data_IF_515986158541
#
_entry.id   IF_515986158541
#
_cell.length_a   1.000
_cell.length_b   1.000
_cell.length_c   1.000
_cell.angle_alpha   90.00
_cell.angle_beta   90.00
_cell.angle_gamma   90.00
#
_symmetry.space_group_name_H-M   'P 1'
#
loop_
_entity.id
_entity.type
_entity.pdbx_description
1 polymer ?
#
# COMPACT_ATOMS: atom_id res chain seq x y z
N UNK A 1 25.36 17.32 5.98
CA UNK A 1 23.70 16.53 6.27
C UNK A 1 22.94 18.02 6.05
N UNK A 2 23.26 19.01 5.43
CA UNK A 2 22.55 20.41 5.23
C UNK A 2 21.54 20.84 4.57
N UNK A 3 21.38 19.43 3.41
CA UNK A 3 20.00 20.05 2.85
C UNK A 3 19.26 18.49 2.64
N UNK A 4 18.84 18.08 4.03
CA UNK A 4 17.74 16.62 3.75
C UNK A 4 16.29 17.17 3.07
N UNK A 5 15.85 16.63 2.53
CA UNK A 5 14.52 16.67 2.12
C UNK A 5 13.29 16.66 2.56
N UNK A 6 12.51 17.63 2.94
CA UNK A 6 11.18 17.89 4.04
C UNK A 6 10.47 16.53 3.10
N UNK A 7 10.22 16.95 4.65
CA UNK A 7 9.06 15.32 4.45
C UNK A 7 8.03 15.78 6.16
N UNK A 8 6.53 15.22 5.37
CA UNK A 8 5.19 15.36 6.55
C UNK A 8 5.99 14.79 8.34
N UNK A 9 5.44 15.53 8.82
CA UNK A 9 5.82 15.25 10.16
C UNK A 9 4.02 15.15 11.23
N UNK A 10 3.48 15.29 10.86
CA UNK A 10 2.33 15.25 10.36
C UNK A 10 1.23 15.04 9.81
N UNK A 11 0.00 13.92 9.71
CA UNK A 11 -0.99 13.70 9.20
C UNK A 11 -1.70 14.79 8.02
N UNK A 12 -1.73 16.41 8.75
CA UNK A 12 -2.46 17.55 7.99
C UNK A 12 -1.51 17.56 7.06
N UNK A 13 0.14 17.33 7.57
CA UNK A 13 0.80 17.80 6.35
C UNK A 13 1.17 17.47 5.09
N UNK A 14 0.79 16.02 5.02
CA UNK A 14 0.28 15.68 3.52
C UNK A 14 -0.57 16.21 2.71
N UNK A 15 -1.44 17.21 2.85
CA UNK A 15 -1.55 18.31 2.44
C UNK A 15 -0.55 19.47 1.40
N UNK A 16 0.52 19.40 1.86
CA UNK A 16 1.59 19.71 1.25
C UNK A 16 1.87 18.69 0.18
N UNK A 17 1.82 17.61 0.62
CA UNK A 17 2.66 16.73 -0.71
C UNK A 17 2.24 16.02 -1.68
N UNK A 18 1.22 17.18 -2.71
CA UNK A 18 0.09 16.49 -3.73
C UNK A 18 0.64 17.11 -5.36
N UNK A 19 1.99 16.76 -5.25
CA UNK A 19 2.82 17.05 -6.72
C UNK A 19 2.33 16.03 -7.36
N UNK A 20 1.36 16.56 -8.18
CA UNK A 20 0.92 15.56 -9.72
C UNK A 20 2.03 15.88 -11.00
N UNK A 21 2.73 14.49 -11.01
CA UNK A 21 3.12 14.64 -12.20
C UNK A 21 2.04 14.08 -14.03
N UNK A 22 1.52 13.59 -14.16
CA UNK A 22 0.40 12.80 -15.16
C UNK A 22 -0.28 12.75 -14.91
N UNK A 23 -1.27 12.31 -15.76
CA UNK A 23 -3.08 12.28 -15.69
C UNK A 23 -3.32 13.17 -15.14
N UNK A 24 -3.57 14.43 -14.73
CA UNK A 24 -4.14 15.37 -13.90
C UNK A 24 -5.81 15.62 -14.73
N UNK A 25 -5.48 16.94 -15.31
CA UNK A 25 -6.40 17.15 -16.28
C UNK A 25 -5.86 17.03 -17.76
N UNK A 26 -4.97 16.67 -17.69
CA UNK A 26 -4.21 16.65 -19.35
C UNK A 26 -4.55 14.75 -19.28
N UNK A 27 -4.31 14.26 -20.91
CA UNK A 27 -4.38 13.28 -21.29
C UNK A 27 -3.52 13.26 -22.08
N UNK A 28 -2.58 12.00 -22.55
CA UNK A 28 -1.57 11.62 -23.58
C UNK A 28 -2.27 11.70 -24.89
N UNK A 29 -1.08 11.68 -25.95
CA UNK A 29 -2.22 11.55 -27.33
C UNK A 29 -2.57 10.74 -27.46
N UNK A 30 -1.87 9.30 -26.68
CA UNK A 30 -2.47 7.77 -26.97
C UNK A 30 -4.00 7.44 -26.05
N UNK A 31 -4.11 8.08 -25.22
CA UNK A 31 -5.09 7.90 -24.17
C UNK A 31 -6.31 8.01 -24.92
N UNK A 32 -7.47 6.95 -24.99
CA UNK A 32 -8.76 6.74 -25.44
C UNK A 32 -9.48 7.46 -25.92
N UNK A 33 -9.83 8.79 -24.05
CA UNK A 33 -10.50 9.37 -23.86
C UNK A 33 -10.00 11.20 -24.46
N UNK A 34 -8.76 11.44 -25.48
CA UNK A 34 -8.20 12.37 -25.64
C UNK A 34 -8.68 13.40 -27.05
N UNK A 35 -9.46 13.03 -27.44
CA UNK A 35 -10.39 13.63 -28.55
C UNK A 35 -12.04 13.46 -27.96
N UNK A 36 -12.20 13.09 -26.77
CA UNK A 36 -13.51 13.22 -26.43
C UNK A 36 -13.14 14.18 -25.26
N UNK A 37 -14.34 15.45 -25.70
CA UNK A 37 -14.66 17.15 -24.78
C UNK A 37 -15.45 16.49 -23.74
N UNK A 38 -16.55 15.19 -23.87
CA UNK A 38 -17.11 15.00 -22.79
C UNK A 38 -16.28 14.27 -21.51
N UNK A 39 -15.65 13.36 -21.68
CA UNK A 39 -14.30 12.60 -21.21
C UNK A 39 -13.77 14.00 -20.39
N UNK A 40 -13.18 14.59 -21.15
CA UNK A 40 -11.71 15.77 -20.22
C UNK A 40 -12.90 16.53 -19.36
N UNK A 41 -13.78 16.92 -19.62
CA UNK A 41 -14.70 17.43 -19.10
C UNK A 41 -15.05 17.14 -17.50
N UNK A 42 -15.47 15.89 -17.77
CA UNK A 42 -15.60 15.01 -16.71
C UNK A 42 -14.42 14.84 -15.97
N UNK A 43 -12.97 14.56 -16.44
CA UNK A 43 -11.76 14.56 -15.95
C UNK A 43 -11.41 15.37 -15.06
N UNK A 44 -11.73 16.77 -15.81
CA UNK A 44 -11.56 18.27 -14.35
C UNK A 44 -12.68 18.73 -13.93
N UNK A 45 -13.84 17.67 -13.80
CA UNK A 45 -14.62 17.97 -12.43
C UNK A 45 -13.84 16.86 -11.34
N UNK A 46 -13.31 15.56 -11.72
CA UNK A 46 -12.53 14.97 -10.74
C UNK A 46 -11.51 15.85 -9.87
N UNK A 47 -10.91 16.35 -11.17
CA UNK A 47 -9.54 17.15 -10.33
C UNK A 47 -9.74 18.23 -9.75
N UNK A 48 -10.80 19.18 -10.02
CA UNK A 48 -11.54 20.17 -8.86
C UNK A 48 -11.37 19.52 -7.60
N UNK A 49 -12.48 18.66 -7.53
CA UNK A 49 -12.66 17.72 -6.48
C UNK A 49 -11.11 17.24 -5.32
N UNK A 50 -10.28 16.88 -6.26
CA UNK A 50 -9.12 16.21 -5.55
C UNK A 50 -8.32 17.82 -5.20
N UNK A 51 -8.15 18.69 -6.01
CA UNK A 51 -7.40 19.88 -5.62
C UNK A 51 -8.57 20.24 -4.37
N UNK A 52 -9.41 20.43 -4.29
CA UNK A 52 -10.07 21.39 -3.06
C UNK A 52 -9.87 20.47 -1.81
N UNK A 53 -9.86 19.03 -1.90
CA UNK A 53 -10.14 18.44 -0.98
C UNK A 53 -8.37 18.91 0.25
N UNK A 54 -8.90 18.98 1.63
CA UNK A 54 -8.37 19.30 2.89
C UNK A 54 -8.02 18.20 3.67
N UNK A 55 -7.33 17.89 4.74
CA UNK A 55 -7.04 17.24 5.60
C UNK A 55 -8.55 17.44 6.76
N UNK A 56 -8.53 16.12 6.89
CA UNK A 56 -10.44 16.14 7.88
C UNK A 56 -11.27 16.31 7.67
N UNK A 57 -11.36 16.65 6.29
CA UNK A 57 -12.95 16.73 5.51
C UNK A 57 -13.21 15.51 5.25
N UNK A 58 -14.73 15.31 5.10
CA UNK A 58 -15.18 14.12 3.86
C UNK A 58 -15.16 13.98 2.99
N UNK A 59 -14.38 12.80 2.45
CA UNK A 59 -14.23 12.99 0.84
C UNK A 59 -15.46 13.21 0.36
N UNK A 60 -15.46 14.15 -0.73
CA UNK A 60 -16.60 14.43 -1.71
C UNK A 60 -17.37 13.09 -2.35
N UNK A 61 -18.69 12.92 -2.31
CA UNK A 61 -19.36 12.14 -3.25
C UNK A 61 -19.34 12.37 -4.49
N UNK A 62 -19.92 11.43 -5.33
CA UNK A 62 -19.54 11.24 -6.86
C UNK A 62 -20.52 10.72 -7.24
N UNK A 63 -21.43 11.27 -7.99
CA UNK A 63 -22.80 11.26 -8.84
C UNK A 63 -22.33 10.50 -9.90
N UNK A 64 -21.60 9.00 -9.96
CA UNK A 64 -21.12 8.73 -11.23
C UNK A 64 -22.19 8.57 -12.50
N UNK A 65 -22.06 8.79 -13.88
CA UNK A 65 -23.09 8.64 -14.93
C UNK A 65 -23.73 7.17 -14.77
N UNK A 66 -24.45 6.75 -16.12
CA UNK A 66 -24.64 5.29 -16.09
C UNK A 66 -23.73 4.87 -17.39
N UNK A 67 -23.12 5.13 -17.82
CA UNK A 67 -22.27 4.95 -18.66
C UNK A 67 -20.97 4.26 -17.55
N UNK A 68 -19.95 5.63 -16.50
CA UNK A 68 -19.33 5.18 -16.19
C UNK A 68 -20.16 3.70 -14.72
N UNK A 69 -20.77 3.74 -14.61
CA UNK A 69 -21.44 2.78 -13.81
C UNK A 69 -21.42 1.37 -14.68
N UNK A 70 -21.76 1.37 -16.14
CA UNK A 70 -21.78 0.62 -16.97
C UNK A 70 -20.10 0.00 -17.18
N UNK A 71 -19.09 0.83 -17.86
CA UNK A 71 -17.72 0.62 -17.73
C UNK A 71 -17.68 -0.13 -16.04
N UNK A 72 -17.58 0.28 -15.21
CA UNK A 72 -17.65 -0.38 -13.92
C UNK A 72 -17.95 -2.17 -13.85
N UNK A 73 -19.51 -2.22 -14.38
CA UNK A 73 -19.56 -3.26 -13.93
C UNK A 73 -19.45 -4.35 -14.70
N UNK A 74 -18.15 -4.06 -16.14
CA UNK A 74 -18.08 -4.51 -17.17
C UNK A 74 -16.54 -5.05 -16.45
N UNK A 75 -15.95 -4.08 -16.06
CA UNK A 75 -14.44 -4.55 -15.35
C UNK A 75 -14.77 -5.25 -14.01
N UNK A 76 -15.75 -5.18 -13.59
CA UNK A 76 -16.20 -6.01 -11.87
C UNK A 76 -16.49 -7.28 -12.33
N UNK A 77 -17.35 -7.88 -13.08
CA UNK A 77 -18.10 -8.71 -13.05
C UNK A 77 -16.84 -9.66 -14.23
N UNK A 78 -15.66 -9.34 -14.82
CA UNK A 78 -14.67 -10.35 -15.73
C UNK A 78 -13.76 -10.45 -14.16
N UNK A 79 -13.12 -9.50 -13.74
CA UNK A 79 -12.16 -9.49 -12.91
C UNK A 79 -12.75 -10.77 -11.60
N UNK A 80 -13.76 -10.55 -10.88
CA UNK A 80 -14.55 -11.12 -10.11
C UNK A 80 -14.50 -12.86 -10.52
N UNK A 81 -14.41 -13.13 -11.57
CA UNK A 81 -14.38 -14.62 -12.05
C UNK A 81 -13.06 -15.33 -11.93
N UNK A 82 -11.82 -14.02 -12.40
CA UNK A 82 -10.65 -14.61 -11.53
C UNK A 82 -10.03 -14.34 -10.49
N UNK A 83 -10.93 -13.49 -9.68
CA UNK A 83 -10.15 -13.50 -8.31
C UNK A 83 -10.46 -14.92 -7.48
N UNK A 84 -11.58 -15.59 -8.13
CA UNK A 84 -12.18 -16.77 -7.15
C UNK A 84 -10.75 -17.82 -7.82
N UNK A 85 -10.12 -17.47 -8.82
CA UNK A 85 -9.34 -18.59 -8.89
C UNK A 85 -7.76 -18.30 -8.81
N UNK A 86 -7.43 -16.60 -8.38
CA UNK A 86 -5.96 -16.42 -8.57
C UNK A 86 -5.51 -15.63 -7.54
N UNK A 87 -6.90 -14.84 -6.87
CA UNK A 87 -6.22 -14.17 -5.67
C UNK A 87 -5.97 -14.98 -4.41
N UNK A 88 -5.25 -14.14 -3.80
CA UNK A 88 -4.61 -14.31 -2.23
C UNK A 88 -6.10 -14.86 -1.55
N UNK A 89 -5.86 -15.13 -0.47
CA UNK A 89 -6.97 -15.70 0.90
C UNK A 89 -7.19 -14.14 1.44
N UNK A 90 -6.22 -13.16 1.54
CA UNK A 90 -6.26 -12.27 2.33
C UNK A 90 -7.52 -11.20 1.64
N UNK A 91 -7.00 -11.31 0.05
CA UNK A 91 -8.52 -10.49 -0.80
C UNK A 91 -9.29 -11.03 -0.41
N UNK A 92 -9.72 -12.03 -0.88
CA UNK A 92 -11.23 -13.21 -0.90
C UNK A 92 -11.73 -13.08 0.75
N UNK A 93 -11.04 -13.07 1.53
CA UNK A 93 -11.50 -12.63 3.07
C UNK A 93 -12.20 -11.45 3.55
N UNK A 94 -11.71 -10.40 2.98
CA UNK A 94 -12.00 -9.11 2.82
C UNK A 94 -13.01 -8.21 2.24
N UNK A 95 -13.21 -8.97 0.60
CA UNK A 95 -14.09 -9.33 -0.27
C UNK A 95 -15.72 -9.21 0.03
N UNK A 96 -16.49 -9.68 0.65
CA UNK A 96 -17.91 -10.12 1.16
C UNK A 96 -17.76 -8.73 2.15
N UNK A 97 -16.99 -8.08 2.97
CA UNK A 97 -17.46 -7.16 3.58
C UNK A 97 -17.15 -6.05 3.18
N UNK A 98 -16.19 -5.62 2.10
CA UNK A 98 -16.67 -4.23 0.74
C UNK A 98 -17.58 -4.55 0.20
N UNK A 99 -18.69 -5.75 0.00
CA UNK A 99 -19.89 -5.99 -1.00
C UNK A 99 -20.49 -5.62 0.30
N UNK A 100 -20.38 -5.76 1.11
CA UNK A 100 -21.89 -5.57 2.32
C UNK A 100 -22.08 -4.19 2.99
N UNK A 101 -20.72 -3.74 3.18
CA UNK A 101 -20.69 -1.92 3.88
C UNK A 101 -20.23 -0.97 3.30
N UNK A 102 -19.53 -1.52 1.45
CA UNK A 102 -18.80 -0.13 1.28
C UNK A 102 -19.72 -0.21 -0.44
N UNK A 103 -20.43 -1.33 -0.34
CA UNK A 103 -21.64 -1.08 -1.70
C UNK A 103 -20.67 -2.03 -3.16
N UNK A 104 -19.81 -2.99 -2.72
CA UNK A 104 -19.07 -3.21 -4.49
C UNK A 104 -20.07 -3.98 -4.39
N UNK A 105 -20.17 -3.67 -6.24
CA UNK A 105 -21.94 -3.96 -6.89
C UNK A 105 -22.12 -4.10 -8.18
N UNK A 106 -21.82 -5.06 -9.04
CA UNK A 106 -21.53 -4.36 -10.33
C UNK A 106 -22.36 -3.51 -10.75
N UNK A 107 -23.57 -2.68 -10.09
CA UNK A 107 -24.65 -1.83 -10.37
C UNK A 107 -24.29 -0.40 -9.89
N UNK A 108 -22.90 -0.24 -9.03
CA UNK A 108 -22.61 0.50 -8.11
C UNK A 108 -20.95 0.59 -7.77
N UNK A 109 -20.62 1.61 -8.40
CA UNK A 109 -19.73 2.63 -8.21
C UNK A 109 -19.38 2.85 -6.43
N UNK A 110 -18.33 1.89 -5.49
CA UNK A 110 -18.13 2.18 -4.59
C UNK A 110 -17.55 4.08 -4.30
N UNK A 111 -18.02 4.85 -2.98
CA UNK A 111 -17.65 5.99 -2.97
C UNK A 111 -16.53 5.92 -1.84
N UNK A 112 -15.82 6.78 -2.33
CA UNK A 112 -14.23 6.61 -1.40
C UNK A 112 -14.73 7.22 -0.34
N UNK A 113 -15.24 8.38 0.55
CA UNK A 113 -15.99 8.06 1.65
C UNK A 113 -15.95 7.28 2.47
N UNK A 114 -16.59 6.13 1.88
CA UNK A 114 -17.73 5.13 2.79
C UNK A 114 -16.45 4.12 2.74
N UNK A 115 -15.95 3.51 1.83
CA UNK A 115 -14.47 2.94 1.74
C UNK A 115 -13.37 3.20 2.70
N UNK A 116 -13.16 4.81 2.84
CA UNK A 116 -12.30 5.65 3.89
C UNK A 116 -12.95 5.28 5.18
N UNK A 117 -13.76 5.08 5.27
CA UNK A 117 -14.65 4.68 6.58
C UNK A 117 -14.50 3.14 7.53
N UNK A 118 -14.28 2.35 6.10
CA UNK A 118 -14.45 1.32 6.58
C UNK A 118 -12.61 0.85 6.70
N UNK A 119 -11.79 1.50 5.56
CA UNK A 119 -10.54 1.23 6.10
C UNK A 119 -9.86 1.76 7.51
N UNK A 120 -10.71 2.85 7.75
CA UNK A 120 -10.02 3.40 9.27
C UNK A 120 -10.25 2.92 10.04
N UNK A 121 -11.16 1.57 10.15
CA UNK A 121 -11.68 1.07 11.44
C UNK A 121 -11.05 -0.43 11.05
N UNK A 122 -11.29 -0.97 9.83
CA UNK A 122 -10.16 -1.83 9.66
C UNK A 122 -9.01 -2.30 9.79
N UNK A 123 -8.07 -1.00 9.55
CA UNK A 123 -6.41 -1.21 9.51
C UNK A 123 -6.31 0.20 9.98
N UNK A 124 -7.06 1.30 10.45
CA UNK A 124 -6.26 2.76 10.36
C UNK A 124 -6.19 3.37 9.10
N UNK A 125 -6.02 2.90 7.86
CA UNK A 125 -5.68 3.34 6.45
C UNK A 125 -6.72 3.87 6.28
N UNK A 126 -6.38 5.11 6.06
CA UNK A 126 -7.51 6.34 5.05
C UNK A 126 -6.91 6.24 3.63
N UNK A 127 -8.60 7.00 2.93
CA UNK A 127 -8.30 7.89 1.55
C UNK A 127 -8.49 9.36 1.21
N UNK A 128 -7.02 9.32 0.74
CA UNK A 128 -7.22 10.88 -0.06
C UNK A 128 -7.48 11.27 -1.23
N UNK A 129 -8.83 11.47 -1.69
CA UNK A 129 -8.92 11.89 -3.40
C UNK A 129 -7.94 13.03 -3.89
N UNK A 130 -7.34 11.66 -5.28
CA UNK A 130 -5.77 12.85 -5.88
C UNK A 130 -6.54 12.94 -7.38
N UNK A 131 -5.71 14.01 -7.62
CA UNK A 131 -6.27 13.96 -9.30
C UNK A 131 -5.54 13.21 -10.41
N UNK A 132 -4.12 12.63 -10.35
CA UNK A 132 -3.64 11.72 -10.95
C UNK A 132 -2.62 11.47 -10.30
N UNK A 133 -1.13 10.99 -11.37
CA UNK A 133 -0.21 10.18 -10.40
C UNK A 133 1.29 11.36 -9.83
N UNK A 134 1.20 11.03 -8.59
CA UNK A 134 1.93 11.31 -7.56
C UNK A 134 3.33 11.32 -8.00
N UNK A 135 4.33 12.42 -7.42
CA UNK A 135 5.83 11.80 -7.28
C UNK A 135 5.75 10.65 -6.06
N UNK A 136 6.79 9.87 -6.36
CA UNK A 136 7.16 8.79 -5.73
C UNK A 136 7.20 9.06 -4.30
N UNK A 137 8.05 10.34 -4.24
CA UNK A 137 8.34 11.04 -2.86
C UNK A 137 6.92 11.39 -1.63
N UNK A 138 5.72 11.80 -2.73
CA UNK A 138 4.50 12.49 -2.17
C UNK A 138 3.50 11.19 -1.77
N UNK A 139 3.84 10.02 -2.84
CA UNK A 139 2.88 9.21 -2.52
C UNK A 139 3.46 7.77 -1.63
N UNK A 140 4.34 7.92 -1.43
CA UNK A 140 5.27 6.95 -0.47
C UNK A 140 5.20 8.08 1.23
N UNK A 141 5.39 8.82 0.82
CA UNK A 141 5.05 9.73 2.26
C UNK A 141 3.63 9.67 2.48
N UNK A 142 2.52 9.08 1.69
CA UNK A 142 1.05 8.90 2.15
C UNK A 142 0.98 7.88 3.51
N UNK A 143 1.68 6.82 2.32
CA UNK A 143 1.54 5.53 2.91
C UNK A 143 2.29 5.82 4.58
N UNK A 144 3.28 6.29 5.07
CA UNK A 144 3.96 6.29 6.09
C UNK A 144 2.92 6.72 7.11
N UNK A 145 2.02 7.66 6.70
CA UNK A 145 0.44 7.70 7.82
C UNK A 145 -0.55 7.17 7.54
N UNK A 146 -0.66 5.75 6.57
CA UNK A 146 -2.00 5.08 6.69
C UNK A 146 -2.93 6.27 5.46
N UNK A 147 -2.25 6.65 4.67
CA UNK A 147 -2.89 7.35 3.80
C UNK A 147 -2.73 6.85 1.78
N UNK A 148 -3.68 6.41 1.81
CA UNK A 148 -3.50 5.90 0.35
C UNK A 148 -4.26 7.28 -1.04
N UNK A 149 -3.49 7.63 -1.58
CA UNK A 149 -4.00 8.32 -2.94
C UNK A 149 -5.03 7.82 -3.82
N UNK A 150 -6.33 8.19 -4.14
CA UNK A 150 -6.98 7.54 -4.53
C UNK A 150 -7.59 8.10 -5.49
N UNK A 151 -7.84 8.02 -6.73
CA UNK A 151 -8.58 8.58 -8.03
C UNK A 151 -9.52 8.61 -7.71
N UNK A 152 -10.98 9.29 -8.19
CA UNK A 152 -12.29 9.02 -8.57
C UNK A 152 -12.85 9.13 -9.69
N UNK A 153 -11.90 9.18 -10.99
CA UNK A 153 -12.48 9.18 -12.17
C UNK A 153 -12.53 7.67 -12.95
N UNK A 154 -13.41 7.22 -13.67
CA UNK A 154 -12.99 6.07 -14.21
C UNK A 154 -12.33 6.02 -15.63
N UNK A 155 -12.09 5.24 -16.09
CA UNK A 155 -11.48 4.50 -17.78
C UNK A 155 -12.37 5.28 -18.63
N UNK A 156 -11.61 5.24 -19.88
CA UNK A 156 -12.78 5.36 -21.18
C UNK A 156 -13.79 4.28 -21.30
N UNK A 157 -14.96 4.62 -21.62
CA UNK A 157 -15.70 3.59 -21.89
C UNK A 157 -15.42 2.98 -22.94
N UNK A 158 -14.89 2.95 -24.09
CA UNK A 158 -14.65 2.70 -25.56
C UNK A 158 -13.88 1.34 -25.25
N UNK A 159 -12.38 1.06 -24.38
CA UNK A 159 -12.14 -0.09 -23.62
C UNK A 159 -11.78 -0.36 -22.09
N UNK A 160 -13.02 -1.12 -21.62
CA UNK A 160 -12.69 -1.39 -19.74
C UNK A 160 -11.79 -1.79 -19.97
N UNK A 161 -11.14 -2.92 -20.71
CA UNK A 161 -10.05 -3.65 -20.04
C UNK A 161 -8.85 -3.17 -20.18
N UNK A 162 -8.77 -2.00 -20.59
CA UNK A 162 -7.26 -1.24 -20.35
C UNK A 162 -7.29 -0.09 -20.02
N UNK A 163 -6.10 0.44 -19.43
CA UNK A 163 -6.33 1.66 -18.73
C UNK A 163 -4.73 1.78 -18.52
N UNK A 164 -3.75 2.88 -19.23
CA UNK A 164 -2.56 3.38 -18.99
C UNK A 164 -2.43 4.58 -17.69
N UNK A 165 -3.47 4.46 -17.14
CA UNK A 165 -3.83 5.57 -15.91
C UNK A 165 -4.58 4.69 -14.61
N UNK A 166 -4.08 4.85 -13.25
CA UNK A 166 -4.81 4.05 -11.96
C UNK A 166 -6.45 4.88 -11.59
N UNK A 167 -6.99 3.94 -12.21
CA UNK A 167 -8.58 4.68 -12.29
C UNK A 167 -9.34 4.53 -11.40
N UNK A 168 -10.45 4.59 -10.41
CA UNK A 168 -11.32 4.40 -9.72
C UNK A 168 -11.37 2.98 -9.56
N UNK A 169 -11.58 2.32 -10.64
CA UNK A 169 -11.80 0.50 -10.97
C UNK A 169 -9.93 -0.30 -10.70
N UNK A 170 -8.99 0.95 -11.16
CA UNK A 170 -8.04 -0.07 -10.13
C UNK A 170 -7.44 0.54 -8.59
N UNK A 171 -7.80 1.86 -8.23
CA UNK A 171 -7.80 1.59 -7.19
C UNK A 171 -8.47 0.43 -6.03
N UNK A 172 -10.00 1.06 -6.40
CA UNK A 172 -11.05 0.09 -5.79
C UNK A 172 -11.09 -1.48 -5.80
N UNK A 173 -10.89 -2.14 -6.82
CA UNK A 173 -10.80 -3.47 -6.71
C UNK A 173 -9.14 -4.04 -7.08
N UNK A 174 -7.84 -3.35 -6.99
CA UNK A 174 -6.68 -3.72 -6.72
C UNK A 174 -6.69 -3.69 -4.85
N UNK A 175 -6.39 -2.33 -4.55
CA UNK A 175 -6.07 -2.03 -3.53
C UNK A 175 -6.97 -2.09 -2.10
N UNK A 176 -8.03 -1.73 -2.20
CA UNK A 176 -9.19 -1.95 -1.11
C UNK A 176 -8.74 -2.97 -0.40
N UNK A 177 -9.61 -4.19 -0.72
CA UNK A 177 -9.52 -5.18 -0.03
C UNK A 177 -8.23 -5.84 0.15
N UNK A 178 -6.80 -5.87 -0.02
CA UNK A 178 -5.61 -5.82 0.74
C UNK A 178 -5.67 -4.86 1.78
N UNK A 179 -5.70 -3.53 1.72
CA UNK A 179 -4.98 -2.44 2.64
C UNK A 179 -6.40 -3.05 3.71
N UNK A 180 -7.25 -3.61 3.31
CA UNK A 180 -8.05 -4.31 4.94
C UNK A 180 -7.75 -5.38 5.49
N UNK A 181 -6.57 -5.63 5.25
CA UNK A 181 -5.47 -6.83 5.63
C UNK A 181 -4.79 -6.21 6.71
N UNK A 182 -4.19 -6.41 8.15
CA UNK A 182 -3.73 -5.40 8.76
C UNK A 182 -1.88 -5.67 8.50
N UNK A 183 -1.72 -6.98 8.02
CA UNK A 183 -0.04 -7.37 7.58
C UNK A 183 0.21 -6.62 6.60
N UNK A 184 -0.55 -7.08 5.31
CA UNK A 184 -0.36 -5.81 4.16
C UNK A 184 -0.52 -4.42 4.67
N UNK A 185 -1.45 -4.05 5.63
CA UNK A 185 -1.04 -2.49 5.92
C UNK A 185 -0.19 -1.64 6.51
N UNK A 186 0.57 -2.84 7.34
CA UNK A 186 1.50 -2.51 8.09
C UNK A 186 2.94 -2.82 7.03
N UNK A 187 3.03 -3.48 6.20
CA UNK A 187 3.94 -3.91 5.29
C UNK A 187 3.80 -2.57 4.43
N UNK A 188 2.64 -2.07 3.36
CA UNK A 188 2.39 -0.85 2.72
C UNK A 188 2.94 0.14 3.62
N UNK A 189 2.78 1.17 5.07
CA UNK A 189 3.61 1.52 5.74
C UNK A 189 4.76 1.71 5.62
N UNK A 190 5.34 0.71 6.11
CA UNK A 190 7.00 0.31 6.54
C UNK A 190 7.55 0.87 4.83
N UNK A 191 7.61 0.67 3.36
CA UNK A 191 7.43 1.41 2.78
C UNK A 191 7.45 2.83 2.27
N UNK A 192 6.62 3.79 3.28
CA UNK A 192 6.12 5.29 3.37
C UNK A 192 6.99 5.32 4.48
N UNK A 193 7.62 4.54 5.76
CA UNK A 193 8.41 5.30 6.32
C UNK A 193 9.87 5.25 6.27
N UNK A 194 10.32 4.05 4.92
CA UNK A 194 11.29 4.05 4.70
C UNK A 194 12.17 5.85 3.91
N UNK A 195 10.59 5.74 3.28
CA UNK A 195 11.01 6.91 2.17
C UNK A 195 11.09 8.66 2.92
N UNK A 196 10.88 8.11 4.13
CA UNK A 196 10.90 9.64 4.64
C UNK A 196 12.56 10.52 5.16
N UNK A 197 12.37 11.20 4.18
CA UNK A 197 14.19 12.14 4.85
C UNK A 197 14.86 10.79 3.98
N UNK A 198 14.23 10.34 3.17
CA UNK A 198 15.59 9.62 2.13
C UNK A 198 15.80 10.14 0.86
N UNK A 199 16.82 10.23 0.60
CA UNK A 199 17.72 10.58 -0.74
C UNK A 199 16.49 10.59 -2.18
N UNK A 200 16.55 11.05 -3.10
CA UNK A 200 15.85 10.58 -4.50
C UNK A 200 15.99 9.13 -4.49
N UNK A 201 17.09 8.90 -4.91
CA UNK A 201 17.67 7.74 -5.50
C UNK A 201 17.02 6.45 -4.51
N UNK A 202 17.00 6.92 -3.09
CA UNK A 202 16.19 5.60 -2.26
C UNK A 202 15.14 5.35 -2.60
N UNK A 203 14.47 6.92 -2.67
CA UNK A 203 13.05 6.85 -2.86
C UNK A 203 12.75 6.25 -4.26
N UNK A 204 12.97 6.16 -5.30
CA UNK A 204 13.09 5.61 -6.76
C UNK A 204 13.34 4.18 -6.48
N UNK A 205 14.07 3.10 -5.42
CA UNK A 205 14.36 2.63 -5.23
C UNK A 205 12.88 1.90 -4.56
N UNK A 206 12.74 2.26 -3.61
CA UNK A 206 11.55 2.25 -2.67
C UNK A 206 10.27 2.25 -3.45
N UNK A 207 10.13 2.82 -4.35
CA UNK A 207 8.94 3.12 -5.75
C UNK A 207 9.39 1.94 -6.51
N UNK A 208 10.10 1.51 -6.92
CA UNK A 208 10.48 -0.06 -7.45
C UNK A 208 10.25 -0.84 -6.53
N UNK A 209 10.57 -0.99 -5.34
CA UNK A 209 9.81 -2.35 -4.69
C UNK A 209 8.21 -2.16 -4.20
N UNK A 210 7.54 -0.94 -3.86
CA UNK A 210 6.12 -0.58 -4.13
C UNK A 210 5.81 -1.71 -5.41
N UNK A 211 6.13 -1.22 -6.52
CA UNK A 211 5.45 -1.49 -7.89
C UNK A 211 5.59 -3.07 -7.70
N UNK A 212 7.21 -3.51 -7.95
CA UNK A 212 6.99 -5.35 -7.87
C UNK A 212 6.34 -5.48 -6.92
N UNK A 213 5.89 -5.30 -5.63
CA UNK A 213 5.60 -5.83 -4.94
C UNK A 213 3.76 -5.61 -4.16
N UNK A 214 3.36 -4.56 -3.77
CA UNK A 214 2.12 -3.92 -3.99
C UNK A 214 0.93 -3.99 -5.17
N UNK A 215 2.10 -3.50 -7.05
CA UNK A 215 1.32 -3.47 -8.03
C UNK A 215 1.26 -4.50 -8.37
N UNK A 216 2.61 -5.42 -8.35
CA UNK A 216 2.93 -6.86 -8.92
C UNK A 216 3.12 -7.57 -8.46
N UNK A 217 2.60 -7.73 -7.47
CA UNK A 217 3.14 -8.99 -6.42
C UNK A 217 2.37 -10.35 -6.28
N UNK A 218 2.77 -11.26 -5.83
CA UNK A 218 2.65 -12.39 -5.83
C UNK A 218 3.13 -13.14 -4.57
N UNK A 219 2.01 -14.07 -4.36
CA UNK A 219 2.60 -14.46 -2.54
C UNK A 219 2.39 -16.10 -3.08
N UNK A 220 3.11 -17.08 -2.35
CA UNK A 220 2.76 -18.65 -2.39
C UNK A 220 1.52 -18.58 -1.09
N UNK A 221 0.66 -19.58 -1.20
CA UNK A 221 0.00 -19.57 -0.26
C UNK A 221 -0.54 -21.56 -0.67
N UNK A 222 -0.27 -22.17 0.41
CA UNK A 222 -0.33 -23.56 0.06
C UNK A 222 0.30 -24.48 -0.84
N UNK A 223 1.45 -24.00 -1.21
CA UNK A 223 2.03 -24.31 -2.46
C UNK A 223 1.35 -24.06 -3.75
N UNK A 224 0.98 -22.90 -3.71
CA UNK A 224 0.07 -22.70 -4.93
C UNK A 224 0.15 -20.94 -4.67
N UNK A 225 0.24 -20.51 -6.13
CA UNK A 225 0.90 -19.25 -6.33
C UNK A 225 -0.19 -18.72 -6.63
N UNK A 226 -0.74 -17.43 -5.95
CA UNK A 226 -1.70 -16.59 -5.65
C UNK A 226 -1.34 -14.90 -5.86
N UNK A 227 -2.66 -14.52 -6.38
CA UNK A 227 -2.08 -12.76 -6.82
C UNK A 227 -2.68 -11.75 -5.51
N UNK A 228 -1.24 -10.87 -5.23
CA UNK A 228 -1.83 -10.03 -4.27
C UNK A 228 -1.69 -8.19 -4.85
N UNK A 229 -0.91 -8.01 -5.86
CA UNK A 229 -0.83 -6.93 -6.71
C UNK A 229 -1.74 -6.57 -7.31
N UNK A 230 -2.17 -5.05 -6.99
CA UNK A 230 -3.12 -4.28 -7.51
C UNK A 230 -3.37 -4.27 -8.83
N UNK A 231 -2.09 -4.05 -9.56
CA UNK A 231 -2.24 -3.76 -11.19
C UNK A 231 -2.54 -5.24 -11.79
N UNK A 232 -2.26 -5.99 -11.31
CA UNK A 232 -2.59 -7.71 -11.32
C UNK A 232 -3.95 -7.75 -10.99
N UNK A 233 -4.94 -7.19 -9.65
CA UNK A 233 -5.74 -7.75 -9.75
C UNK A 233 -7.21 -6.56 -10.12
N UNK A 234 -6.39 -5.36 -11.26
CA UNK A 234 -7.50 -4.54 -12.06
C UNK A 234 -7.15 -4.33 -13.29
N UNK A 235 -6.26 -5.26 -13.75
CA UNK A 235 -6.18 -5.71 -15.43
C UNK A 235 -6.65 -7.66 -15.53
N UNK A 236 -7.76 -6.93 -16.30
CA UNK A 236 -8.02 -8.61 -16.61
C UNK A 236 -6.75 -9.17 -17.57
N UNK A 237 -6.25 -8.65 -17.98
CA UNK A 237 -5.19 -8.58 -19.52
C UNK A 237 -4.28 -9.04 -18.62
N UNK A 238 -3.21 -8.01 -17.86
CA UNK A 238 -1.92 -8.65 -17.00
C UNK A 238 -1.92 -9.90 -16.31
N UNK A 239 -3.52 -10.18 -15.93
CA UNK A 239 -3.75 -10.88 -14.30
C UNK A 239 -3.25 -12.16 -15.61
N UNK A 240 -3.90 -12.71 -16.41
CA UNK A 240 -3.74 -13.42 -17.39
C UNK A 240 -2.53 -13.90 -17.80
N UNK A 241 -2.12 -12.61 -18.23
CA UNK A 241 -0.75 -12.56 -18.88
C UNK A 241 0.69 -13.27 -17.24
N UNK A 242 0.71 -13.01 -16.88
CA UNK A 242 1.34 -13.15 -15.46
C UNK A 242 1.12 -14.78 -14.80
N UNK A 243 -0.40 -15.16 -14.90
CA UNK A 243 -0.41 -16.43 -14.77
C UNK A 243 0.27 -17.51 -15.97
N UNK A 244 0.01 -17.28 -17.05
CA UNK A 244 0.22 -18.23 -18.49
C UNK A 244 1.91 -18.04 -18.40
N UNK A 245 2.78 -17.14 -17.84
CA UNK A 245 3.99 -17.00 -17.69
C UNK A 245 4.84 -17.26 -16.49
N UNK A 246 4.64 -18.43 -16.08
CA UNK A 246 5.55 -19.17 -14.95
C UNK A 246 7.06 -19.12 -14.57
N UNK A 247 7.36 -18.98 -16.15
CA UNK A 247 9.00 -18.77 -16.07
C UNK A 247 9.60 -17.35 -15.94
N UNK A 248 8.69 -15.99 -16.07
CA UNK A 248 9.07 -14.69 -15.73
C UNK A 248 8.73 -14.87 -14.04
N UNK A 249 8.45 -15.33 -13.28
CA UNK A 249 7.87 -15.55 -11.68
C UNK A 249 8.68 -15.84 -10.83
N UNK A 250 9.84 -15.08 -10.68
CA UNK A 250 11.10 -15.22 -9.37
C UNK A 250 10.83 -14.70 -8.07
N UNK A 251 11.69 -15.18 -7.11
CA UNK A 251 11.63 -15.38 -6.20
C UNK A 251 12.36 -14.10 -5.31
N UNK A 252 11.11 -12.95 -4.90
CA UNK A 252 11.29 -11.60 -4.15
C UNK A 252 12.61 -11.70 -3.61
N UNK A 253 13.61 -10.69 -3.71
CA UNK A 253 14.95 -9.81 -3.66
C UNK A 253 15.08 -8.43 -3.51
N UNK A 254 14.74 -7.58 -2.78
CA UNK A 254 14.49 -6.50 -2.62
C UNK A 254 16.28 -5.89 -3.59
N UNK A 255 17.05 -6.08 -3.55
CA UNK A 255 18.80 -5.61 -3.73
C UNK A 255 18.70 -6.34 -5.22
N UNK A 256 17.85 -6.89 -6.05
CA UNK A 256 17.87 -7.31 -7.30
C UNK A 256 16.73 -6.47 -8.17
N UNK A 257 15.47 -6.14 -6.92
CA UNK A 257 14.01 -6.03 -7.40
C UNK A 257 14.08 -4.30 -7.47
N UNK A 258 14.87 -3.59 -7.12
CA UNK A 258 14.71 -2.57 -6.80
C UNK A 258 15.38 -1.95 -7.75
N UNK A 259 16.25 -2.33 -8.71
CA UNK A 259 17.19 -2.25 -9.83
C UNK A 259 16.12 -2.27 -11.27
N UNK A 260 15.10 -3.26 -11.37
CA UNK A 260 14.54 -3.67 -12.05
C UNK A 260 13.44 -2.33 -12.72
N UNK A 261 13.56 -2.28 -14.62
CA UNK A 261 12.29 -1.23 -14.76
C UNK A 261 10.98 -1.26 -14.63
N UNK A 262 10.22 -0.49 -14.21
CA UNK A 262 8.56 -0.45 -14.24
C UNK A 262 8.28 0.08 -15.76
N UNK A 263 7.47 -1.05 -16.31
CA UNK A 263 6.86 -0.79 -17.32
C UNK A 263 5.55 -0.60 -17.09
N UNK A 264 4.83 0.75 -17.69
CA UNK A 264 3.57 1.42 -17.67
C UNK A 264 2.78 1.28 -18.83
N UNK A 265 3.46 0.99 -19.92
CA UNK A 265 2.72 0.67 -21.03
C UNK A 265 2.21 -0.78 -21.52
N UNK A 266 3.12 -1.81 -21.27
CA UNK A 266 3.09 -2.85 -21.24
C UNK A 266 3.18 -3.95 -19.92
N UNK A 267 3.07 -5.43 -20.97
CA UNK A 267 3.08 -6.66 -19.40
C UNK A 267 4.68 -6.32 -19.17
N UNK A 268 4.53 -6.91 -17.78
CA UNK A 268 5.88 -6.74 -17.25
C UNK A 268 6.85 -7.85 -17.61
N UNK A 269 7.84 -7.77 -17.25
CA UNK A 269 9.14 -8.67 -17.89
C UNK A 269 9.11 -9.54 -16.69
N UNK A 270 9.06 -9.47 -15.47
CA UNK A 270 9.26 -10.53 -14.81
C UNK A 270 8.43 -9.88 -13.46
N UNK A 271 7.76 -10.89 -12.70
CA UNK A 271 6.91 -11.11 -11.43
C UNK A 271 7.64 -11.32 -9.95
N UNK A 272 7.35 -10.83 -8.90
CA UNK A 272 8.06 -11.76 -7.78
C UNK A 272 7.01 -11.88 -7.09
N UNK A 273 7.58 -13.01 -5.72
CA UNK A 273 6.63 -13.82 -5.22
C UNK A 273 7.35 -13.89 -3.71
N UNK A 274 6.37 -13.89 -2.66
CA UNK A 274 7.33 -13.98 -1.37
C UNK A 274 6.01 -15.29 -0.91
N UNK A 275 6.46 -16.32 0.07
CA UNK A 275 6.02 -16.81 1.45
C UNK A 275 4.78 -16.37 1.50
N UNK A 276 4.81 -15.12 2.57
CA UNK A 276 4.15 -14.57 3.13
C UNK A 276 3.93 -13.48 3.04
N UNK A 277 2.95 -12.15 3.30
CA UNK A 277 3.51 -10.96 3.77
C UNK A 277 4.35 -10.51 4.72
N UNK A 278 5.04 -11.45 5.39
CA UNK A 278 5.37 -11.17 6.75
C UNK A 278 7.26 -11.53 6.60
N UNK A 279 7.34 -12.02 5.47
CA UNK A 279 8.47 -12.36 4.80
C UNK A 279 8.62 -11.27 4.01
N UNK A 280 7.66 -10.78 3.26
CA UNK A 280 7.75 -9.58 2.81
C UNK A 280 8.22 -8.32 3.39
N UNK A 281 7.57 -7.99 4.78
CA UNK A 281 7.74 -7.10 5.35
C UNK A 281 9.45 -6.93 6.20
N UNK A 282 9.46 -8.39 6.63
CA UNK A 282 11.38 -9.06 7.04
C UNK A 282 12.40 -8.25 6.17
N UNK A 283 11.38 -8.88 5.08
CA UNK A 283 13.04 -8.19 3.69
C UNK A 283 12.89 -6.90 3.54
N UNK A 284 11.75 -5.69 3.38
CA UNK A 284 11.84 -4.81 3.20
C UNK A 284 12.25 -3.76 4.54
N UNK A 285 11.91 -4.44 5.89
CA UNK A 285 12.52 -3.71 7.43
C UNK A 285 14.63 -3.70 7.20
N UNK A 286 14.54 -4.77 6.58
CA UNK A 286 16.20 -5.14 6.45
C UNK A 286 16.93 -4.71 5.20
N UNK A 287 15.93 -4.29 4.33
CA UNK A 287 16.28 -3.12 2.90
C UNK A 287 16.11 -1.98 3.77
N UNK A 288 15.65 -1.22 4.48
CA UNK A 288 15.27 -0.22 4.81
C UNK A 288 16.72 0.48 5.51
N UNK A 289 17.10 -0.76 6.40
CA UNK A 289 18.25 -0.19 7.12
C UNK A 289 19.75 -0.06 6.13
N UNK A 290 19.60 0.21 5.23
CA UNK A 290 20.71 0.48 4.07
C UNK A 290 20.63 1.97 3.95
N UNK A 291 18.84 2.32 3.88
CA UNK A 291 19.00 4.07 4.12
C UNK A 291 19.44 4.80 4.96
N UNK A 292 20.34 5.38 4.08
CA UNK A 292 20.97 6.71 4.85
C UNK A 292 20.08 7.56 5.27
N UNK A 293 20.20 7.72 6.71
CA UNK A 293 19.49 8.87 7.63
C UNK A 293 19.96 8.96 9.24
N UNK A 294 19.96 10.44 9.81
CA UNK A 294 20.84 10.98 10.85
C UNK A 294 19.86 10.38 11.59
N UNK A 295 18.93 9.41 11.72
CA UNK A 295 17.53 9.48 12.70
C UNK A 295 16.60 8.37 12.23
N UNK A 296 15.85 7.34 13.63
CA UNK A 296 15.04 6.73 13.65
C UNK A 296 13.95 7.64 13.31
N UNK A 297 12.92 6.86 12.60
CA UNK A 297 11.67 7.35 12.78
C UNK A 297 10.85 6.21 13.73
N UNK A 298 9.84 6.49 13.95
CA UNK A 298 8.22 6.06 14.31
C UNK A 298 7.44 7.11 14.01
N UNK A 299 6.29 5.71 13.77
CA UNK A 299 4.52 6.41 13.91
C UNK A 299 4.07 6.11 15.01
N UNK A 300 3.78 7.30 15.17
CA UNK A 300 2.73 7.14 16.22
C UNK A 300 1.05 7.55 16.20
N UNK A 301 0.00 5.92 16.43
CA UNK A 301 -1.09 6.56 15.54
C UNK A 301 -2.31 6.89 16.48
N UNK A 302 -1.38 7.33 17.81
CA UNK A 302 -2.29 8.24 18.37
C UNK A 302 -2.91 9.69 17.96
N UNK A 303 -1.71 10.06 17.52
CA UNK A 303 -1.99 11.82 17.24
C UNK A 303 -1.39 12.12 15.45
N UNK A 304 -1.48 10.17 15.27
CA UNK A 304 -1.11 10.55 13.21
C UNK A 304 0.04 11.75 13.36
N UNK A 305 1.27 11.33 13.99
CA UNK A 305 2.39 11.93 13.68
C UNK A 305 3.75 10.70 13.22
N UNK A 306 4.91 11.43 13.26
CA UNK A 306 6.49 10.98 13.11
C UNK A 306 7.46 11.32 14.15
N UNK A 307 7.29 10.68 14.73
CA UNK A 307 8.54 10.85 16.34
C UNK A 307 10.25 10.28 15.74
N UNK A 308 11.06 12.05 15.16
CA UNK A 308 11.91 11.65 14.86
C UNK A 308 12.76 11.12 16.14
N UNK A 309 13.28 9.87 16.02
CA UNK A 309 14.38 9.05 17.27
C UNK A 309 15.80 9.91 16.90
N UNK A 310 16.32 10.93 17.20
CA UNK A 310 17.27 11.21 17.05
C UNK A 310 18.56 11.69 18.33
N UNK A 311 18.21 11.03 19.35
CA UNK A 311 18.73 11.30 20.38
C UNK A 311 18.37 10.29 21.93
N UNK A 312 19.48 9.84 22.46
CA UNK A 312 19.36 8.84 23.79
C UNK A 312 17.94 9.11 24.34
N UNK A 313 17.26 10.67 25.01
CA UNK A 313 16.31 10.86 25.41
C UNK A 313 15.06 10.50 24.79
N UNK A 314 14.78 10.90 23.26
CA UNK A 314 13.58 10.23 22.43
C UNK A 314 13.56 8.93 22.54
N UNK A 315 14.61 7.87 22.47
CA UNK A 315 14.52 6.80 22.48
C UNK A 315 14.25 6.28 23.91
N UNK A 316 14.73 6.88 24.67
CA UNK A 316 14.21 6.41 26.42
C UNK A 316 13.30 6.72 26.46
N UNK A 317 12.95 7.29 26.05
CA UNK A 317 10.97 8.01 26.16
C UNK A 317 9.72 6.56 25.15
N UNK A 318 10.39 6.45 23.95
CA UNK A 318 9.95 5.09 23.49
C UNK A 318 9.84 3.73 24.13
N UNK A 319 11.09 3.87 24.79
CA UNK A 319 11.22 2.59 25.29
C UNK A 319 10.62 2.37 26.77
N UNK A 320 10.27 3.61 27.55
CA UNK A 320 9.61 3.58 28.92
C UNK A 320 7.97 3.34 28.02
N UNK A 321 7.76 3.93 26.92
CA UNK A 321 6.07 3.79 26.64
C UNK A 321 5.85 2.10 26.28
N UNK A 322 7.26 1.73 25.39
CA UNK A 322 7.15 -0.09 24.65
C UNK A 322 6.89 -0.91 26.41
N UNK A 323 7.61 -0.42 27.48
CA UNK A 323 7.97 -1.34 28.71
C UNK A 323 6.16 -1.41 29.39
N UNK A 324 5.49 -0.25 28.93
CA UNK A 324 3.92 -0.32 29.46
C UNK A 324 3.47 -1.89 28.76
N UNK A 325 3.28 -1.53 27.25
CA UNK A 325 2.89 -2.10 26.97
C UNK A 325 3.18 -4.13 27.01
N UNK A 326 4.67 -4.30 27.25
CA UNK A 326 5.18 -5.16 28.01
C UNK A 326 4.63 -5.39 29.34
N UNK A 327 4.26 -4.92 30.46
CA UNK A 327 3.73 -5.23 30.94
C UNK A 327 1.74 -5.14 31.14
N UNK A 328 1.39 -5.27 30.26
CA UNK A 328 0.08 -5.52 29.71
C UNK A 328 -0.21 -6.68 29.42
N UNK A 329 1.19 -7.45 28.18
CA UNK A 329 1.14 -8.44 27.78
C UNK A 329 1.49 -9.52 28.88
N UNK A 330 2.24 -9.10 29.52
CA UNK A 330 2.74 -9.92 30.99
C UNK A 330 1.61 -9.83 31.90
N UNK A 331 0.82 -8.95 32.64
CA UNK A 331 -0.61 -9.05 33.32
C UNK A 331 -1.58 -9.60 32.48
N UNK A 332 -1.53 -10.08 30.94
CA UNK A 332 -2.78 -10.96 30.37
C UNK A 332 -2.13 -12.20 30.26
N UNK A 333 -1.19 -12.66 30.08
CA UNK A 333 -0.18 -14.23 30.61
C UNK A 333 -0.51 -14.28 31.74
N UNK A 334 0.04 -13.79 32.78
CA UNK A 334 -0.27 -14.52 34.04
C UNK A 334 -1.97 -14.65 34.16
N UNK A 335 -3.00 -13.90 33.65
CA UNK A 335 -4.20 -14.08 34.28
C UNK A 335 -5.04 -15.73 33.25
N UNK A 336 -4.05 -15.54 31.92
CA UNK A 336 -4.66 -16.98 31.22
C UNK A 336 -3.61 -18.10 31.76
N UNK A 337 -2.58 -18.16 31.61
CA UNK A 337 -1.96 -19.16 32.46
C UNK A 337 -2.62 -19.99 33.67
N UNK A 338 -2.96 -19.03 34.44
CA UNK A 338 -4.21 -19.30 35.57
C UNK A 338 -4.96 -20.57 35.30
N UNK A 339 -5.86 -19.94 33.39
CA UNK A 339 -6.78 -20.25 33.38
C UNK A 339 -6.81 -21.98 32.45
N UNK A 340 -5.80 -21.84 31.30
CA UNK A 340 -5.38 -22.37 30.38
C UNK A 340 -4.11 -23.16 30.76
N UNK A 341 -3.65 -24.67 31.59
CA UNK A 341 -2.69 -25.33 31.19
C UNK A 341 -1.90 -25.59 29.86
N UNK A 342 -2.34 -25.55 28.39
CA UNK A 342 -2.42 -25.62 27.15
C UNK A 342 -1.24 -24.22 26.69
N UNK A 343 -1.08 -23.30 27.52
CA UNK A 343 -0.67 -22.16 27.26
C UNK A 343 0.75 -22.13 27.16
N UNK A 344 1.54 -21.90 25.44
CA UNK A 344 3.11 -21.72 25.40
C UNK A 344 3.78 -20.99 25.37
N UNK A 345 4.01 -20.92 27.29
CA UNK A 345 4.35 -19.03 27.42
C UNK A 345 6.05 -18.96 26.81
N UNK A 346 6.32 -20.45 26.73
CA UNK A 346 8.00 -20.17 26.12
C UNK A 346 7.85 -19.61 24.96
N UNK A 347 7.14 -20.32 23.97
CA UNK A 347 7.01 -19.70 22.14
C UNK A 347 6.51 -18.17 22.56
N UNK A 348 6.18 -17.62 23.61
CA UNK A 348 5.43 -16.45 23.31
C UNK A 348 6.75 -15.27 24.05
N UNK A 349 7.45 -16.31 24.91
CA UNK A 349 8.46 -15.58 25.19
C UNK A 349 9.65 -14.87 24.36
N UNK A 350 10.01 -16.03 23.32
CA UNK A 350 10.92 -16.28 22.75
C UNK A 350 10.68 -15.19 21.73
N UNK A 351 9.17 -15.18 21.60
CA UNK A 351 9.05 -13.86 20.00
C UNK A 351 9.36 -12.44 20.41
N UNK A 352 9.29 -12.35 21.90
CA UNK A 352 9.64 -10.87 22.32
C UNK A 352 11.84 -10.60 22.67
N UNK A 353 12.28 -12.35 22.27
CA UNK A 353 13.94 -11.91 22.80
C UNK A 353 14.13 -11.70 21.42
N UNK A 354 13.61 -11.92 20.16
CA UNK A 354 14.10 -12.72 18.88
C UNK A 354 13.75 -11.18 18.21
N UNK A 355 13.22 -10.58 18.20
CA UNK A 355 13.01 -8.94 17.92
C UNK A 355 14.61 -8.41 18.62
N UNK A 356 15.14 -8.40 19.52
CA UNK A 356 15.89 -7.27 20.14
C UNK A 356 17.38 -8.03 19.93
N UNK A 357 17.88 -9.37 19.51
CA UNK A 357 19.27 -9.64 19.29
C UNK A 357 19.90 -9.15 17.95
N UNK A 358 19.31 -7.97 16.82
CA UNK A 358 19.61 -7.50 15.75
C UNK A 358 21.28 -7.26 15.64
N UNK A 359 21.66 -7.19 16.88
CA UNK A 359 22.79 -6.39 17.61
C UNK A 359 24.12 -6.63 17.99
N UNK A 360 24.45 -8.06 17.94
CA UNK A 360 25.47 -9.37 18.48
C UNK A 360 26.64 -9.72 17.15
N UNK A 361 26.81 -9.41 15.72
CA UNK A 361 27.71 -9.87 15.12
C UNK A 361 28.95 -8.29 15.04
N UNK A 362 29.41 -8.60 16.67
CA UNK A 362 31.04 -8.35 16.72
C UNK A 362 31.72 -9.00 15.97
N UNK A 363 32.43 -8.66 14.52
CA UNK A 363 33.52 -9.29 13.66
C UNK A 363 35.08 -9.86 14.71
N UNK A 364 34.42 -10.57 15.88
CA UNK A 364 36.36 -10.91 16.07
C UNK A 364 37.05 -11.05 15.06
N UNK A 365 37.64 -10.18 14.58
CA UNK A 365 39.00 -10.49 13.95
C UNK A 365 40.17 -11.55 15.38
N UNK A 366 40.19 -12.69 15.16
CA UNK A 366 41.14 -13.10 15.77
C UNK A 366 42.63 -12.53 14.83
N UNK A 367 43.27 -12.05 15.30
CA UNK A 367 44.82 -11.61 15.19
C UNK A 367 45.25 -12.87 16.25
N UNK A 368 46.04 -13.61 14.79
CA UNK A 368 47.11 -14.31 15.03
C UNK A 368 47.57 -15.05 13.40
#
# INVERSE_FOLDING_TARGET
FDEMPWFPKKISDIDMAQNVLMYGSALDADHPGFKDPVYRQRREQFSKIAGNYKYGQPIPKVQYTQEEIKTWGVVFRELHKLYIKHACQEYLENWPQLVKYCGFREDNIPQLQDVNVFLKRKTGFQLRPVAGYLTPRDFLSGLAFRVFHCTQYIRHSSDPFYTPEPDCCHELLGHMPLLANPSFAQFSQELGLASLGACDEDVDRLATLYFFTVEFGLCKQNGELRVYGAGLLSSVAELKHAISTPEKIKRFDPEITCTQECIITAFQNAYWYTDSFEEAKEKMRKYAEQIQRPFGIRYNPYTQSVDILSNAQKITALVSELRGDLCIVNSALKKISARDSNLDVERISSLLQTGLDGSNTKTQQSSD
#
